data_IF_606805617409
#
_entry.id   IF_606805617409
#
_cell.length_a   1.000
_cell.length_b   1.000
_cell.length_c   1.000
_cell.angle_alpha   90.00
_cell.angle_beta   90.00
_cell.angle_gamma   90.00
#
_symmetry.space_group_name_H-M   'P 1'
#
loop_
_entity.id
_entity.type
_entity.pdbx_description
1 polymer ?
#
# COMPACT_ATOMS: atom_id res chain seq x y z
N UNK A 1 21.21 -20.90 -68.87
CA UNK A 1 21.98 -20.16 -67.81
C UNK A 1 20.56 -20.42 -66.61
N UNK A 2 21.05 -22.14 -65.93
CA UNK A 2 22.57 -21.93 -64.69
C UNK A 2 22.92 -20.97 -63.97
N UNK A 3 22.46 -20.67 -62.85
CA UNK A 3 22.95 -22.13 -61.67
C UNK A 3 22.11 -21.71 -60.65
N UNK A 4 21.28 -22.72 -59.76
CA UNK A 4 21.37 -22.85 -58.31
C UNK A 4 22.41 -22.31 -57.32
N UNK A 5 22.17 -21.65 -56.71
CA UNK A 5 23.03 -21.43 -55.58
C UNK A 5 22.42 -21.19 -54.17
N UNK A 6 22.11 -22.23 -53.74
CA UNK A 6 22.03 -22.57 -51.82
C UNK A 6 22.95 -21.85 -51.18
N UNK A 7 22.38 -21.22 -50.47
CA UNK A 7 23.23 -20.33 -49.25
C UNK A 7 22.70 -20.54 -48.15
N UNK A 8 22.39 -21.76 -47.15
CA UNK A 8 22.10 -22.15 -45.79
C UNK A 8 22.99 -21.02 -44.81
N UNK A 9 22.51 -19.97 -44.32
CA UNK A 9 22.94 -19.19 -43.12
C UNK A 9 22.32 -19.68 -41.93
N UNK A 10 22.85 -20.69 -41.58
CA UNK A 10 22.54 -20.85 -39.83
C UNK A 10 22.07 -19.86 -38.91
N UNK A 11 20.85 -19.24 -38.46
CA UNK A 11 21.06 -18.21 -37.28
C UNK A 11 20.95 -19.04 -35.82
N UNK A 12 21.81 -18.70 -34.68
CA UNK A 12 22.01 -19.56 -33.90
C UNK A 12 20.62 -18.99 -32.91
N UNK A 13 19.81 -19.89 -32.71
CA UNK A 13 18.78 -19.59 -31.30
C UNK A 13 19.43 -18.52 -30.16
N UNK A 14 19.30 -17.51 -29.78
CA UNK A 14 19.26 -16.84 -28.80
C UNK A 14 18.68 -17.59 -27.77
N UNK A 15 19.14 -18.35 -27.52
CA UNK A 15 18.49 -18.69 -25.77
C UNK A 15 18.82 -17.32 -25.15
N UNK A 16 17.44 -16.34 -25.03
CA UNK A 16 17.61 -15.23 -24.09
C UNK A 16 16.99 -15.93 -22.64
N UNK A 17 17.85 -16.45 -21.61
CA UNK A 17 18.07 -16.87 -20.38
C UNK A 17 16.77 -16.17 -19.80
N UNK A 18 16.28 -16.68 -18.63
CA UNK A 18 14.93 -16.56 -18.03
C UNK A 18 15.74 -15.55 -16.99
N UNK A 19 15.58 -14.51 -16.99
CA UNK A 19 16.01 -13.96 -15.80
C UNK A 19 14.82 -14.12 -14.85
N UNK A 20 14.90 -15.13 -13.70
CA UNK A 20 14.46 -15.10 -12.50
C UNK A 20 14.18 -13.89 -11.86
N UNK A 21 13.24 -13.12 -11.27
CA UNK A 21 13.08 -12.14 -10.38
C UNK A 21 13.97 -12.07 -9.60
N UNK A 22 14.85 -11.48 -9.35
CA UNK A 22 15.99 -11.56 -7.90
C UNK A 22 15.07 -10.81 -6.81
N UNK A 23 14.28 -12.05 -5.71
CA UNK A 23 13.67 -11.81 -5.00
C UNK A 23 14.93 -10.77 -3.84
N UNK A 24 14.52 -9.49 -3.68
CA UNK A 24 15.58 -8.81 -2.98
C UNK A 24 15.22 -9.59 -1.60
N UNK A 25 15.95 -9.59 -0.60
CA UNK A 25 15.47 -9.86 0.86
C UNK A 25 15.08 -8.68 1.47
N UNK A 26 13.58 -8.37 1.60
CA UNK A 26 13.30 -6.74 2.37
C UNK A 26 13.85 -7.27 4.15
N UNK A 27 14.85 -6.19 4.14
CA UNK A 27 15.25 -6.62 5.42
C UNK A 27 14.08 -6.08 6.01
N UNK A 28 13.31 -6.90 7.29
CA UNK A 28 12.35 -6.11 8.12
C UNK A 28 12.50 -4.87 8.72
N UNK A 29 11.86 -3.48 7.90
CA UNK A 29 11.85 -2.40 8.23
C UNK A 29 11.46 -2.36 9.59
N UNK A 30 12.39 -2.16 10.60
CA UNK A 30 12.12 -1.90 11.64
C UNK A 30 11.12 -1.12 11.73
N UNK A 31 10.01 -1.73 12.56
CA UNK A 31 8.45 -1.55 12.63
C UNK A 31 8.75 -0.39 13.89
N UNK A 32 8.84 1.20 13.29
CA UNK A 32 8.86 2.06 14.73
C UNK A 32 7.52 2.56 14.86
N UNK A 33 7.32 2.19 15.98
CA UNK A 33 5.75 2.33 16.76
C UNK A 33 5.85 4.07 16.95
N UNK A 34 5.01 5.03 16.19
CA UNK A 34 5.14 6.51 16.18
C UNK A 34 4.04 6.89 16.94
N UNK A 35 3.67 7.84 18.03
CA UNK A 35 2.75 7.80 18.18
C UNK A 35 2.48 10.03 17.79
N UNK A 36 1.26 9.97 17.21
CA UNK A 36 1.03 11.33 16.37
C UNK A 36 -0.55 12.06 16.75
N UNK A 37 -0.51 13.21 17.08
CA UNK A 37 -1.76 13.71 17.18
C UNK A 37 -1.81 14.02 15.70
N UNK A 38 -3.24 14.10 15.08
CA UNK A 38 -3.68 13.91 13.67
C UNK A 38 -4.93 13.62 13.15
N UNK A 39 -5.34 13.80 12.38
CA UNK A 39 -6.91 13.26 11.87
C UNK A 39 -7.09 12.09 11.58
N UNK A 40 -8.66 11.35 11.58
CA UNK A 40 -8.83 10.16 11.61
C UNK A 40 -10.22 10.23 10.62
N UNK A 41 -10.41 9.83 9.65
CA UNK A 41 -11.88 10.10 8.75
C UNK A 41 -12.40 9.22 8.04
N UNK A 42 -13.31 9.41 7.52
CA UNK A 42 -14.10 7.96 6.64
C UNK A 42 -13.76 8.77 5.40
N UNK A 43 -13.41 7.53 4.75
CA UNK A 43 -13.21 7.42 3.02
C UNK A 43 -14.15 7.48 1.76
N UNK A 44 -15.30 7.66 1.85
CA UNK A 44 -16.42 8.09 1.55
C UNK A 44 -16.69 9.74 1.55
N UNK A 45 -15.66 9.95 2.17
CA UNK A 45 -15.76 11.30 2.43
C UNK A 45 -14.64 12.36 1.81
N UNK A 46 -13.51 11.30 1.50
CA UNK A 46 -12.24 11.90 1.07
C UNK A 46 -12.61 11.79 -0.43
N UNK A 47 -12.46 12.72 -1.18
CA UNK A 47 -12.57 13.05 -2.47
C UNK A 47 -11.93 12.18 -3.61
N UNK A 48 -10.07 12.12 -3.27
CA UNK A 48 -9.13 11.34 -3.11
C UNK A 48 -9.06 9.65 -3.21
N UNK A 49 -9.68 9.34 -2.62
CA UNK A 49 -9.58 7.68 -2.18
C UNK A 49 -10.47 6.75 -2.77
N UNK A 50 -11.95 7.77 -3.30
CA UNK A 50 -12.80 6.94 -4.03
C UNK A 50 -13.29 5.43 -3.48
N UNK A 51 -13.55 5.19 -2.30
CA UNK A 51 -13.92 4.45 -1.66
C UNK A 51 -14.36 4.53 -0.01
N UNK A 52 -15.08 3.44 0.52
CA UNK A 52 -15.62 3.87 1.61
C UNK A 52 -14.46 2.83 2.81
N UNK A 53 -14.35 3.44 3.96
CA UNK A 53 -13.25 2.63 4.78
C UNK A 53 -13.14 3.95 5.92
N UNK A 54 -12.10 3.38 7.25
CA UNK A 54 -11.11 4.31 8.07
C UNK A 54 -9.93 4.86 7.77
N UNK A 55 -9.98 5.74 8.00
CA UNK A 55 -8.08 6.23 7.56
C UNK A 55 -8.04 7.14 8.60
N UNK A 56 -6.20 7.34 8.52
CA UNK A 56 -5.64 8.37 9.10
C UNK A 56 -4.98 9.25 8.57
N UNK A 57 -5.16 10.47 8.93
CA UNK A 57 -3.91 11.25 8.13
C UNK A 57 -2.40 11.48 8.68
N UNK A 58 -1.44 11.01 7.68
CA UNK A 58 0.34 10.79 8.14
C UNK A 58 0.46 11.04 6.89
N UNK A 59 1.50 13.12 7.21
CA UNK A 59 2.02 13.40 6.16
C UNK A 59 1.15 14.15 4.96
N UNK A 60 -0.18 13.92 5.47
CA UNK A 60 -1.07 14.53 4.44
C UNK A 60 -1.73 13.21 3.18
N UNK A 61 -0.91 12.07 3.55
CA UNK A 61 -1.65 10.78 3.01
C UNK A 61 -2.65 10.54 3.81
N UNK A 62 -4.02 9.97 3.03
CA UNK A 62 -4.88 9.09 4.34
C UNK A 62 -4.53 7.85 3.82
N UNK A 63 -3.98 6.76 4.60
CA UNK A 63 -3.93 5.89 5.22
C UNK A 63 -4.77 4.70 5.91
N UNK A 64 -5.09 3.93 5.16
CA UNK A 64 -6.12 2.84 5.42
C UNK A 64 -5.80 2.22 6.88
N UNK A 65 -6.64 2.39 8.09
CA UNK A 65 -6.56 1.63 9.25
C UNK A 65 -6.52 -0.13 9.39
N UNK A 66 -5.59 -0.82 9.97
CA UNK A 66 -5.63 -2.12 9.22
C UNK A 66 -6.97 -3.02 10.13
N UNK A 67 -6.69 -2.87 11.90
CA UNK A 67 -7.14 -3.39 12.62
C UNK A 67 -8.35 -2.46 13.27
N UNK A 68 -9.49 -1.82 12.16
CA UNK A 68 -10.86 -1.05 12.25
C UNK A 68 -11.27 -1.42 13.35
N UNK A 69 -11.96 -2.98 13.20
CA UNK A 69 -12.70 -3.87 13.84
C UNK A 69 -12.43 -4.65 14.99
N UNK A 70 -10.79 -4.21 15.30
CA UNK A 70 -10.33 -4.75 16.87
C UNK A 70 -10.33 -3.33 17.46
N UNK A 71 -10.65 -2.15 16.81
CA UNK A 71 -10.73 -0.72 17.67
C UNK A 71 -11.90 -0.25 17.88
N UNK A 72 -12.96 -1.42 17.67
CA UNK A 72 -14.41 -1.07 17.44
C UNK A 72 -15.12 -0.29 16.37
N UNK A 73 -14.57 0.03 15.35
CA UNK A 73 -14.36 1.19 14.52
C UNK A 73 -15.12 0.15 12.82
N UNK A 74 -15.59 -0.93 13.21
CA UNK A 74 -16.51 -1.43 11.75
C UNK A 74 -17.64 -1.06 11.30
N UNK A 75 -18.28 0.33 11.71
CA UNK A 75 -19.61 0.94 10.78
C UNK A 75 -18.61 1.89 10.37
N UNK A 76 -17.75 1.80 10.20
CA UNK A 76 -17.13 3.51 9.68
C UNK A 76 -17.36 4.62 10.66
N UNK A 77 -17.18 4.89 11.56
CA UNK A 77 -17.03 5.36 12.44
C UNK A 77 -17.43 7.16 12.65
N UNK A 78 -16.62 7.29 11.66
CA UNK A 78 -16.17 8.91 10.86
C UNK A 78 -17.19 9.48 9.72
N UNK A 79 -18.18 8.76 8.99
CA UNK A 79 -18.43 8.80 8.30
C UNK A 79 -20.26 9.67 8.32
N UNK A 80 -19.70 11.07 7.85
CA UNK A 80 -20.41 12.46 8.10
C UNK A 80 -20.22 13.09 9.44
N UNK A 81 -18.84 12.75 9.70
CA UNK A 81 -18.47 13.50 10.93
C UNK A 81 -17.50 14.33 10.23
N UNK A 82 -17.20 14.20 9.25
CA UNK A 82 -15.69 14.60 8.90
C UNK A 82 -14.32 14.71 9.65
N UNK A 83 -13.80 15.24 9.18
CA UNK A 83 -12.10 15.16 9.91
C UNK A 83 -12.56 15.20 11.40
N UNK A 84 -12.15 14.29 12.41
CA UNK A 84 -11.96 13.67 14.07
C UNK A 84 -10.39 13.92 14.32
N UNK A 85 -10.14 15.11 15.13
CA UNK A 85 -8.72 14.71 15.59
C UNK A 85 -8.62 14.05 16.61
N UNK A 86 -7.45 13.36 16.45
CA UNK A 86 -7.08 12.06 17.16
C UNK A 86 -5.94 11.78 17.62
N UNK A 87 -5.24 11.86 18.91
CA UNK A 87 -4.40 11.16 19.64
C UNK A 87 -4.17 9.27 18.79
N UNK A 88 -3.04 9.23 17.88
CA UNK A 88 -3.08 7.97 17.42
C UNK A 88 -1.48 7.13 17.38
N UNK A 89 -1.48 6.20 18.37
CA UNK A 89 -0.15 5.35 18.58
C UNK A 89 -0.47 4.11 17.43
N UNK A 90 0.57 3.71 16.43
CA UNK A 90 0.90 2.27 15.81
C UNK A 90 1.84 2.29 14.60
N UNK A 91 2.04 1.60 13.68
CA UNK A 91 2.55 1.68 12.57
C UNK A 91 2.27 1.45 11.51
N UNK A 92 3.12 1.64 10.58
CA UNK A 92 2.50 1.05 9.36
C UNK A 92 3.01 -0.12 8.71
N UNK A 93 2.21 -1.15 8.16
CA UNK A 93 2.64 -2.37 7.76
C UNK A 93 1.92 -2.96 6.69
N UNK A 94 2.84 -3.20 5.44
CA UNK A 94 2.10 -3.16 3.69
C UNK A 94 1.65 -2.30 3.64
N UNK A 95 1.64 -0.74 3.67
CA UNK A 95 0.73 0.65 2.92
C UNK A 95 -0.65 0.28 3.98
N UNK A 96 -0.85 -0.13 5.22
CA UNK A 96 -1.99 0.09 5.75
C UNK A 96 -1.29 0.42 7.57
N UNK A 97 -1.94 1.19 8.20
CA UNK A 97 -1.97 1.77 9.63
C UNK A 97 -2.11 0.90 10.34
N UNK A 98 -1.80 -0.12 11.36
CA UNK A 98 -1.70 -0.57 12.64
C UNK A 98 -2.06 0.13 13.76
N UNK A 99 -3.17 0.31 13.87
CA UNK A 99 -2.81 1.08 15.60
C UNK A 99 -2.79 0.17 16.42
N UNK A 100 -1.94 0.56 17.72
CA UNK A 100 -1.98 0.27 18.99
C UNK A 100 -2.81 1.31 20.12
N UNK A 101 -3.04 2.63 19.53
CA UNK A 101 -3.70 3.27 20.28
C UNK A 101 -4.31 4.14 19.04
N UNK A 102 -5.64 4.39 19.60
CA UNK A 102 -6.21 5.80 19.40
C UNK A 102 -7.50 6.09 20.27
N UNK A 103 -7.03 7.44 20.37
CA UNK A 103 -7.73 8.34 20.90
C UNK A 103 -8.81 9.41 20.13
N UNK A 104 -10.12 9.89 20.58
CA UNK A 104 -10.71 10.87 19.10
C UNK A 104 -10.33 11.96 20.18
N UNK A 105 -10.70 13.37 20.23
CA UNK A 105 -11.09 14.70 20.90
C UNK A 105 -11.85 15.16 21.01
#
# INVERSE_FOLDING_TARGET
MKFLALLLIALPLTACSGEEPIETPVDPVPAKTTSISTHVQCGCTIESIGHCGNFVEIDSKYIPIANDKELGLGHMEWCKQGPVAADVAGEVVDGKFVASKLDTK
#
